data_IF_094427817796
#
_entry.id   IF_094427817796
#
_cell.length_a   1.000
_cell.length_b   1.000
_cell.length_c   1.000
_cell.angle_alpha   90.00
_cell.angle_beta   90.00
_cell.angle_gamma   90.00
#
_symmetry.space_group_name_H-M   'P 1'
#
loop_
_entity.id
_entity.type
_entity.pdbx_description
1 polymer ?
#
# COMPACT_ATOMS: atom_id res chain seq x y z
N UNK A 1 -1.45 -60.28 -19.20
CA UNK A 1 -0.82 -58.96 -18.75
C UNK A 1 -0.10 -59.49 -17.49
N UNK A 2 1.32 -59.24 -17.07
CA UNK A 2 1.78 -60.10 -16.07
C UNK A 2 1.98 -59.11 -15.26
N UNK A 3 1.95 -59.02 -14.27
CA UNK A 3 2.25 -57.74 -12.89
C UNK A 3 3.47 -57.81 -12.21
N UNK A 4 3.57 -56.27 -12.83
CA UNK A 4 4.84 -55.62 -11.88
C UNK A 4 4.99 -55.85 -10.21
N UNK A 5 6.37 -56.06 -9.85
CA UNK A 5 6.96 -56.40 -8.34
C UNK A 5 7.05 -54.91 -8.09
N UNK A 6 6.74 -54.77 -6.65
CA UNK A 6 7.15 -53.41 -5.85
C UNK A 6 8.52 -53.43 -5.61
N UNK A 7 8.87 -52.21 -5.84
CA UNK A 7 10.48 -52.11 -4.99
C UNK A 7 10.37 -51.83 -3.77
N UNK A 8 10.95 -52.75 -2.62
CA UNK A 8 12.28 -52.97 -1.82
C UNK A 8 12.37 -51.35 -1.28
N UNK A 9 12.23 -51.38 0.28
CA UNK A 9 12.36 -50.81 1.27
C UNK A 9 14.15 -50.54 2.33
N UNK A 10 14.41 -49.72 2.28
CA UNK A 10 15.70 -49.45 3.45
C UNK A 10 16.90 -48.70 2.60
N UNK A 11 17.93 -47.97 3.61
CA UNK A 11 18.02 -47.70 4.68
C UNK A 11 17.70 -45.96 4.97
N UNK A 12 17.30 -46.29 6.37
CA UNK A 12 17.97 -44.88 7.36
C UNK A 12 19.67 -44.76 7.73
N UNK A 13 20.00 -43.73 7.03
CA UNK A 13 21.51 -43.25 7.93
C UNK A 13 21.81 -41.77 7.05
N UNK A 14 22.03 -40.53 7.39
CA UNK A 14 22.82 -39.71 7.75
C UNK A 14 22.86 -38.35 9.04
N UNK A 15 23.24 -38.74 10.20
CA UNK A 15 23.69 -38.03 10.50
C UNK A 15 23.49 -36.54 10.85
N UNK A 16 23.20 -35.81 11.85
CA UNK A 16 22.93 -34.64 11.95
C UNK A 16 24.34 -34.13 12.38
N UNK A 17 24.58 -33.07 11.69
CA UNK A 17 25.71 -31.85 11.38
C UNK A 17 24.96 -30.45 11.82
N UNK A 18 25.38 -30.06 12.87
CA UNK A 18 25.36 -29.13 13.41
C UNK A 18 25.84 -27.77 12.66
N UNK A 19 24.80 -26.77 13.31
CA UNK A 19 24.86 -25.72 12.32
C UNK A 19 25.02 -24.72 13.56
N UNK A 20 26.28 -23.65 13.80
CA UNK A 20 26.52 -22.82 15.46
C UNK A 20 25.32 -22.17 15.71
N UNK A 21 24.93 -22.37 17.15
CA UNK A 21 24.58 -21.38 18.03
C UNK A 21 25.33 -20.16 18.44
N UNK A 22 24.14 -19.37 18.52
CA UNK A 22 24.81 -17.74 18.06
C UNK A 22 25.30 -17.31 20.14
N UNK A 23 25.57 -16.59 20.46
CA UNK A 23 26.55 -16.82 21.78
C UNK A 23 25.45 -15.78 22.33
N UNK A 24 24.50 -16.11 23.15
CA UNK A 24 23.93 -15.65 24.09
C UNK A 24 24.59 -14.00 24.57
N UNK A 25 24.08 -12.58 24.49
CA UNK A 25 24.42 -11.52 25.20
C UNK A 25 24.41 -11.42 26.37
N UNK A 26 25.41 -11.85 27.42
CA UNK A 26 25.23 -11.69 28.46
C UNK A 26 25.25 -10.05 29.07
N UNK A 27 24.32 -9.78 30.08
CA UNK A 27 24.06 -8.30 30.56
C UNK A 27 25.45 -8.22 31.32
N UNK A 28 25.65 -6.89 30.66
CA UNK A 28 26.77 -5.97 31.55
C UNK A 28 26.06 -4.78 32.16
N UNK A 29 25.75 -4.66 33.16
CA UNK A 29 25.13 -3.45 33.88
C UNK A 29 26.06 -2.47 33.98
N UNK A 30 25.92 -1.18 34.24
CA UNK A 30 26.53 -0.08 34.65
C UNK A 30 26.91 0.64 33.11
N UNK A 31 25.32 1.71 32.90
CA UNK A 31 26.16 2.71 32.55
C UNK A 31 25.13 3.68 32.56
N UNK A 32 24.68 4.28 33.65
CA UNK A 32 24.04 5.32 33.64
C UNK A 32 24.05 6.33 33.23
N UNK A 33 23.80 6.72 31.72
CA UNK A 33 24.20 8.04 31.22
C UNK A 33 23.04 8.62 30.51
N UNK A 34 22.52 10.17 31.14
CA UNK A 34 21.22 10.90 30.67
C UNK A 34 20.49 11.14 29.32
N UNK A 35 19.45 10.41 29.60
CA UNK A 35 18.61 10.65 28.09
C UNK A 35 18.27 11.97 27.48
N UNK A 36 19.22 12.55 26.79
CA UNK A 36 19.28 13.97 26.56
C UNK A 36 17.87 13.97 24.96
N UNK A 37 16.63 14.08 25.13
CA UNK A 37 15.79 14.21 23.85
C UNK A 37 16.37 15.60 23.23
N UNK A 38 16.29 14.83 22.07
CA UNK A 38 16.89 16.00 20.78
C UNK A 38 17.45 16.52 19.96
N UNK A 39 16.93 14.88 18.93
CA UNK A 39 17.88 14.55 17.67
C UNK A 39 16.58 14.24 16.15
N UNK A 40 15.23 14.48 16.97
CA UNK A 40 14.40 14.13 16.11
C UNK A 40 13.58 15.83 15.24
N UNK A 41 14.40 16.92 15.13
CA UNK A 41 13.69 17.98 14.21
C UNK A 41 14.32 18.77 13.74
N UNK A 42 15.55 18.02 12.95
CA UNK A 42 15.41 18.38 11.19
C UNK A 42 15.32 17.85 10.41
N UNK A 43 14.80 15.96 10.45
CA UNK A 43 14.80 15.35 9.35
C UNK A 43 13.07 15.21 8.84
N UNK A 44 12.24 16.04 10.33
CA UNK A 44 10.70 15.81 9.85
C UNK A 44 10.84 16.96 9.42
N UNK A 45 11.59 18.48 9.57
CA UNK A 45 11.44 19.64 8.73
C UNK A 45 11.41 19.46 7.72
N UNK A 46 12.54 18.27 6.97
CA UNK A 46 12.95 18.44 5.73
C UNK A 46 11.82 17.59 5.20
N UNK A 47 11.23 16.67 5.73
CA UNK A 47 9.95 15.90 4.95
C UNK A 47 8.85 16.80 5.23
N UNK A 48 8.44 18.01 5.78
CA UNK A 48 7.33 18.68 5.95
C UNK A 48 7.48 19.75 4.30
N UNK A 49 9.18 20.49 4.47
CA UNK A 49 9.05 21.12 3.55
C UNK A 49 9.14 20.80 2.42
N UNK A 50 9.82 19.15 2.02
CA UNK A 50 9.50 18.59 0.56
C UNK A 50 7.85 18.41 0.59
N UNK A 51 7.00 17.91 1.65
CA UNK A 51 5.87 17.56 1.01
C UNK A 51 4.99 19.41 1.24
N UNK A 52 5.67 20.30 1.51
CA UNK A 52 4.65 21.69 1.32
C UNK A 52 5.17 22.37 -0.32
N UNK A 53 6.81 21.97 -0.71
CA UNK A 53 6.60 21.65 -2.28
C UNK A 53 5.97 21.30 -3.21
N UNK A 54 5.50 20.04 -2.95
CA UNK A 54 4.77 19.16 -3.26
C UNK A 54 3.15 19.17 -3.24
N UNK A 55 2.48 19.77 -2.54
CA UNK A 55 0.99 19.47 -2.15
C UNK A 55 0.93 20.60 -3.82
N UNK A 56 1.52 22.15 -4.08
CA UNK A 56 0.93 22.29 -5.52
C UNK A 56 0.34 21.58 -6.49
N UNK A 57 1.73 20.63 -6.30
CA UNK A 57 1.74 19.63 -7.47
C UNK A 57 1.26 18.51 -7.32
N UNK A 58 0.80 17.80 -6.51
CA UNK A 58 0.02 16.70 -5.94
C UNK A 58 -1.62 16.84 -5.00
N UNK A 59 -1.77 18.07 -5.17
CA UNK A 59 -2.69 18.63 -4.71
C UNK A 59 -3.94 17.57 -5.39
N UNK A 60 -5.10 17.23 -4.60
CA UNK A 60 -6.53 16.86 -4.92
C UNK A 60 -7.51 17.64 -5.61
N UNK A 61 -8.38 17.58 -6.21
CA UNK A 61 -9.39 17.98 -6.66
C UNK A 61 -10.57 18.92 -5.14
N UNK A 62 -10.74 20.01 -5.63
CA UNK A 62 -11.27 20.64 -4.33
C UNK A 62 -12.71 19.62 -4.22
N UNK A 63 -13.01 19.18 -4.92
CA UNK A 63 -14.39 18.45 -4.68
C UNK A 63 -14.16 16.79 -3.77
N UNK A 64 -12.76 16.45 -3.88
CA UNK A 64 -12.23 15.46 -3.06
C UNK A 64 -11.49 15.88 -1.92
N UNK A 65 -11.19 16.99 -2.02
CA UNK A 65 -10.74 17.73 -0.49
C UNK A 65 -12.23 17.49 0.15
N UNK A 66 -13.54 18.16 0.17
CA UNK A 66 -14.68 18.82 0.26
C UNK A 66 -15.36 17.53 1.39
N UNK A 67 -15.30 16.04 0.25
CA UNK A 67 -15.72 15.29 0.59
C UNK A 67 -15.11 14.18 1.53
N UNK A 68 -13.64 14.55 1.82
CA UNK A 68 -12.91 13.79 2.94
C UNK A 68 -12.69 14.91 4.41
N UNK A 69 -13.06 15.91 3.86
CA UNK A 69 -13.35 17.06 5.10
C UNK A 69 -15.13 16.54 5.60
N UNK A 70 -16.07 16.18 4.89
CA UNK A 70 -17.36 15.57 5.66
C UNK A 70 -16.91 14.17 6.29
N UNK A 71 -16.00 13.40 5.81
CA UNK A 71 -16.14 12.18 6.49
C UNK A 71 -15.27 12.48 7.79
N UNK A 72 -14.66 13.50 7.54
CA UNK A 72 -14.14 13.89 9.63
C UNK A 72 -14.98 14.70 10.31
N UNK A 73 -15.88 14.67 9.54
CA UNK A 73 -17.62 15.97 10.34
C UNK A 73 -18.67 15.04 10.98
N UNK A 74 -18.66 14.50 12.47
CA UNK A 74 -19.39 13.81 13.27
C UNK A 74 -20.70 14.35 12.70
N UNK A 75 -21.10 15.44 11.98
CA UNK A 75 -22.61 16.47 11.68
C UNK A 75 -22.88 15.99 10.68
N UNK A 76 -21.76 15.17 9.50
CA UNK A 76 -22.15 15.30 7.84
C UNK A 76 -23.28 14.20 7.97
N UNK A 77 -24.13 14.34 6.88
CA UNK A 77 -24.91 13.16 6.53
C UNK A 77 -24.45 12.40 5.32
N UNK A 78 -24.76 11.12 5.06
CA UNK A 78 -24.77 10.50 3.56
C UNK A 78 -24.72 11.38 2.12
N UNK A 79 -26.26 12.17 2.62
CA UNK A 79 -26.91 12.99 1.25
C UNK A 79 -25.71 13.86 1.12
N UNK A 80 -24.56 14.95 1.98
CA UNK A 80 -23.90 15.65 2.10
C UNK A 80 -22.89 15.71 1.17
N UNK A 81 -22.41 14.46 1.24
CA UNK A 81 -21.63 13.76 0.83
C UNK A 81 -21.64 13.73 -0.87
N UNK A 82 -22.60 12.75 -1.27
CA UNK A 82 -23.53 12.60 -2.28
C UNK A 82 -23.64 14.22 -3.15
N UNK A 83 -23.87 15.28 -2.59
CA UNK A 83 -24.18 16.30 -3.36
C UNK A 83 -22.57 17.07 -3.78
N UNK A 84 -21.74 17.15 -2.66
CA UNK A 84 -20.68 17.54 -3.21
C UNK A 84 -19.68 16.81 -4.46
N UNK A 85 -20.14 15.57 -4.21
CA UNK A 85 -19.31 14.40 -5.27
C UNK A 85 -20.09 14.63 -6.83
N UNK A 86 -21.58 15.14 -6.49
CA UNK A 86 -22.06 15.10 -7.47
C UNK A 86 -22.13 16.45 -8.37
N UNK A 87 -21.40 17.51 -7.46
CA UNK A 87 -20.69 19.15 -8.46
C UNK A 87 -19.79 18.68 -9.34
N UNK A 88 -19.33 17.71 -9.84
CA UNK A 88 -18.41 17.13 -10.46
C UNK A 88 -18.72 16.26 -11.44
N UNK A 89 -19.41 16.71 -12.33
CA UNK A 89 -19.48 15.41 -13.49
C UNK A 89 -18.19 14.32 -13.91
N UNK A 90 -17.36 15.09 -13.96
CA UNK A 90 -16.32 13.69 -14.55
C UNK A 90 -15.80 13.03 -13.38
N UNK A 91 -15.92 13.60 -11.54
CA UNK A 91 -15.61 12.31 -10.82
C UNK A 91 -16.48 11.73 -10.88
N UNK A 92 -17.97 12.31 -10.68
CA UNK A 92 -19.77 11.27 -10.84
C UNK A 92 -19.07 10.31 -11.40
N UNK A 93 -19.25 10.67 -13.21
CA UNK A 93 -19.05 9.46 -13.97
C UNK A 93 -17.75 8.49 -13.72
N UNK A 94 -17.09 8.72 -13.44
CA UNK A 94 -15.80 7.60 -13.42
C UNK A 94 -15.91 6.98 -11.79
N UNK A 95 -16.64 7.83 -11.15
CA UNK A 95 -17.20 6.56 -9.71
C UNK A 95 -18.29 5.83 -10.04
N UNK A 96 -19.35 6.14 -11.07
CA UNK A 96 -20.08 5.17 -11.67
C UNK A 96 -19.32 4.31 -12.47
N UNK A 97 -18.53 4.50 -13.48
CA UNK A 97 -17.95 3.63 -14.26
C UNK A 97 -17.15 2.45 -13.25
N UNK A 98 -16.29 2.87 -11.57
CA UNK A 98 -15.70 1.74 -11.31
C UNK A 98 -16.52 1.24 -10.34
N UNK A 99 -17.72 1.69 -9.68
CA UNK A 99 -18.95 0.52 -8.83
C UNK A 99 -19.87 -0.52 -9.99
N UNK A 100 -20.04 0.35 -11.29
CA UNK A 100 -20.54 -0.86 -12.22
C UNK A 100 -19.20 -1.80 -12.89
N UNK A 101 -18.18 -1.72 -12.54
CA UNK A 101 -17.23 -2.79 -13.12
C UNK A 101 -16.98 -3.73 -13.00
N UNK A 102 -17.18 -5.17 -13.53
CA UNK A 102 -16.51 -6.36 -12.96
C UNK A 102 -16.49 -6.57 -11.79
N UNK A 103 -15.59 -5.75 -11.37
CA UNK A 103 -14.65 -5.61 -10.20
C UNK A 103 -15.96 -5.69 -8.98
N UNK A 104 -16.49 -5.11 -9.01
CA UNK A 104 -17.67 -4.95 -8.18
C UNK A 104 -18.61 -5.39 -8.25
N UNK A 105 -18.84 -5.87 -9.34
CA UNK A 105 -19.99 -7.22 -9.53
C UNK A 105 -21.47 -7.09 -8.76
N UNK A 106 -21.54 -5.96 -9.29
CA UNK A 106 -23.00 -6.09 -8.59
C UNK A 106 -24.58 -5.84 -9.94
N UNK A 107 -25.53 -6.86 -9.12
CA UNK A 107 -26.80 -7.63 -10.11
C UNK A 107 -27.13 -6.48 -11.00
N UNK A 108 -27.45 -4.82 -10.50
CA UNK A 108 -28.24 -3.91 -11.32
C UNK A 108 -27.13 -3.06 -11.31
N UNK A 109 -27.08 -2.21 -12.57
CA UNK A 109 -26.65 -1.16 -12.91
C UNK A 109 -26.60 -0.06 -11.76
N UNK A 110 -25.86 0.67 -11.15
CA UNK A 110 -26.05 2.18 -10.43
C UNK A 110 -26.20 3.26 -11.21
N UNK A 111 -27.03 3.87 -11.58
CA UNK A 111 -27.03 5.00 -12.21
C UNK A 111 -26.60 6.25 -11.42
N UNK A 112 -26.65 6.23 -10.09
CA UNK A 112 -26.55 7.76 -9.27
C UNK A 112 -25.85 7.75 -8.36
N UNK A 113 -25.25 8.75 -7.61
CA UNK A 113 -24.26 8.91 -6.84
C UNK A 113 -25.25 8.15 -5.71
N UNK A 114 -26.58 9.20 -5.29
CA UNK A 114 -26.99 8.52 -4.13
C UNK A 114 -27.09 7.04 -3.77
N UNK A 115 -27.43 6.73 -4.86
CA UNK A 115 -27.54 4.98 -5.38
C UNK A 115 -26.26 4.40 -4.72
N UNK A 116 -25.66 4.67 -5.40
CA UNK A 116 -23.66 4.31 -4.63
C UNK A 116 -23.31 4.12 -3.35
N UNK A 117 -23.77 5.42 -3.04
CA UNK A 117 -24.09 5.26 -1.20
C UNK A 117 -24.44 4.48 -0.82
N UNK A 118 -26.00 4.15 -0.96
CA UNK A 118 -26.51 3.72 -0.59
C UNK A 118 -26.25 1.75 -0.32
N UNK A 119 -25.44 1.57 -1.52
CA UNK A 119 -25.32 0.14 -2.10
C UNK A 119 -23.44 -0.13 -1.21
N UNK A 120 -22.86 0.71 -1.44
CA UNK A 120 -20.91 0.70 -1.45
C UNK A 120 -20.84 0.95 -0.13
N UNK A 121 -21.65 2.16 0.49
CA UNK A 121 -21.11 3.17 1.64
C UNK A 121 -20.71 4.05 1.75
N UNK A 122 -20.84 5.32 2.25
CA UNK A 122 -20.45 6.53 2.10
C UNK A 122 -18.68 6.90 2.49
N UNK A 123 -18.42 6.14 3.28
CA UNK A 123 -16.81 5.93 3.53
C UNK A 123 -15.82 5.26 2.72
N UNK A 124 -16.30 4.21 1.85
CA UNK A 124 -15.99 3.69 1.03
C UNK A 124 -15.69 4.24 -0.53
N UNK A 125 -17.14 4.60 -1.04
CA UNK A 125 -16.86 5.60 -2.15
C UNK A 125 -16.55 7.29 -2.29
N UNK A 126 -16.01 7.12 -1.30
CA UNK A 126 -15.09 8.40 -0.82
C UNK A 126 -13.65 8.12 -0.97
N UNK A 127 -13.55 7.28 -0.03
CA UNK A 127 -11.99 6.49 0.07
C UNK A 127 -11.92 6.09 -2.08
N UNK A 128 -12.59 5.06 -2.45
CA UNK A 128 -12.30 4.95 -4.17
C UNK A 128 -12.52 6.25 -5.31
N UNK A 129 -13.23 7.42 -4.74
CA UNK A 129 -12.56 8.50 -5.42
C UNK A 129 -11.35 9.48 -4.70
N UNK A 130 -10.72 9.47 -3.65
CA UNK A 130 -9.71 9.30 -3.57
C UNK A 130 -8.59 9.06 -4.25
N UNK A 131 -8.40 7.45 -4.23
CA UNK A 131 -7.64 6.70 -4.84
C UNK A 131 -7.35 6.83 -6.20
N UNK A 132 -8.78 6.85 -7.30
CA UNK A 132 -8.36 7.11 -8.35
C UNK A 132 -8.05 8.38 -8.98
N UNK A 133 -8.36 9.42 -8.14
CA UNK A 133 -7.92 11.10 -8.28
C UNK A 133 -6.39 11.13 -7.82
N UNK A 134 -6.11 10.62 -6.96
CA UNK A 134 -3.98 10.55 -6.88
C UNK A 134 -3.68 9.34 -8.07
N UNK A 135 -4.14 8.40 -8.62
CA UNK A 135 -3.57 7.90 -9.77
C UNK A 135 -3.61 9.08 -10.96
N UNK A 136 -4.63 9.75 -11.05
CA UNK A 136 -4.93 11.14 -11.85
C UNK A 136 -3.83 12.11 -11.53
N UNK A 137 -4.15 12.86 -10.86
CA UNK A 137 -3.13 13.79 -10.39
C UNK A 137 -1.25 13.66 -10.61
N UNK A 138 -0.98 12.38 -9.97
CA UNK A 138 0.05 11.56 -10.31
C UNK A 138 0.73 11.00 -11.69
N UNK A 139 -0.42 10.83 -12.65
CA UNK A 139 -0.31 10.11 -14.06
C UNK A 139 0.17 11.62 -14.48
N UNK A 140 -0.36 12.67 -14.52
CA UNK A 140 0.41 14.06 -15.19
C UNK A 140 1.98 14.33 -14.47
N UNK A 141 2.55 14.02 -13.63
CA UNK A 141 4.19 14.30 -13.51
C UNK A 141 4.83 13.23 -14.15
N UNK A 142 5.97 13.75 -14.83
CA UNK A 142 6.34 12.91 -16.06
C UNK A 142 7.30 12.03 -15.15
N UNK A 143 7.94 10.91 -14.76
CA UNK A 143 8.58 10.41 -14.42
C UNK A 143 9.65 9.66 -15.17
N UNK A 144 11.13 9.98 -15.03
CA UNK A 144 12.81 9.48 -15.88
C UNK A 144 12.97 8.30 -14.73
N UNK A 145 12.61 8.52 -14.03
CA UNK A 145 13.41 6.61 -13.00
C UNK A 145 12.72 5.49 -12.92
N UNK A 146 11.06 5.55 -13.50
CA UNK A 146 10.74 4.58 -13.14
C UNK A 146 9.59 4.35 -13.98
N UNK A 147 9.40 3.13 -14.26
CA UNK A 147 7.83 3.23 -15.23
C UNK A 147 7.02 3.35 -14.85
N UNK A 148 5.86 4.49 -14.51
CA UNK A 148 4.76 5.00 -14.09
C UNK A 148 3.86 3.98 -14.52
N UNK A 149 3.48 2.78 -15.60
CA UNK A 149 2.64 2.28 -15.58
C UNK A 149 3.03 0.79 -14.86
N UNK A 150 3.87 0.20 -14.60
CA UNK A 150 4.41 -0.90 -13.76
C UNK A 150 4.34 -0.52 -11.97
N UNK A 151 4.35 1.10 -11.82
CA UNK A 151 3.96 1.58 -9.90
C UNK A 151 2.72 1.61 -9.83
N UNK A 152 1.93 2.01 -11.03
CA UNK A 152 0.81 1.61 -10.92
C UNK A 152 0.09 0.29 -11.11
N UNK A 153 0.22 -0.54 -11.61
CA UNK A 153 0.19 -1.93 -11.44
C UNK A 153 0.43 -2.29 -10.27
N UNK A 154 1.49 -2.53 -9.85
CA UNK A 154 2.80 -2.71 -8.44
C UNK A 154 0.99 -2.21 -7.16
N UNK A 155 0.96 -1.06 -7.44
CA UNK A 155 0.14 -0.43 -6.40
C UNK A 155 -1.36 -0.78 -6.24
N UNK A 156 -1.87 -1.04 -7.45
CA UNK A 156 -3.05 -1.73 -7.72
C UNK A 156 -3.24 -2.63 -7.37
N UNK A 157 -2.45 -3.75 -7.56
CA UNK A 157 -2.51 -5.21 -7.35
C UNK A 157 -2.04 -5.34 -5.64
N UNK A 158 -1.58 -4.47 -5.08
CA UNK A 158 -1.30 -4.63 -3.43
C UNK A 158 -2.41 -3.85 -3.07
N UNK A 159 -3.21 -3.29 -4.07
CA UNK A 159 -4.44 -3.06 -3.29
C UNK A 159 -5.62 -3.89 -3.22
N UNK A 160 -5.54 -4.80 -4.59
CA UNK A 160 -6.51 -5.71 -4.25
C UNK A 160 -6.35 -6.63 -3.56
N UNK A 161 -5.25 -7.29 -2.99
CA UNK A 161 -4.52 -8.08 -2.17
C UNK A 161 -5.02 -7.55 -0.71
N UNK A 162 -4.48 -6.59 -0.25
CA UNK A 162 -5.21 -5.51 0.70
C UNK A 162 -6.44 -5.78 0.67
N UNK A 163 -7.53 -6.31 -0.13
CA UNK A 163 -9.02 -6.10 -0.24
C UNK A 163 -9.28 -7.73 0.26
N UNK A 164 -8.68 -7.97 -0.41
CA UNK A 164 -8.76 -9.90 -0.47
C UNK A 164 -8.63 -10.02 1.50
N UNK A 165 -7.24 -9.52 1.61
CA UNK A 165 -6.93 -10.11 3.03
C UNK A 165 -8.16 -9.22 4.04
N UNK A 166 -8.49 -8.12 3.51
CA UNK A 166 -9.60 -7.47 4.96
C UNK A 166 -10.51 -8.02 4.83
N UNK A 167 -11.07 -9.09 3.86
CA UNK A 167 -12.27 -9.64 3.39
C UNK A 167 -12.02 -11.01 4.15
N UNK A 168 -11.00 -11.28 4.66
CA UNK A 168 -10.74 -12.87 5.38
C UNK A 168 -10.17 -12.74 6.46
N UNK A 169 -9.87 -11.45 7.16
CA UNK A 169 -9.70 -10.58 8.65
C UNK A 169 -10.97 -10.62 8.74
N UNK A 170 -12.36 -10.30 8.33
CA UNK A 170 -13.37 -9.59 8.32
C UNK A 170 -13.43 -8.32 8.75
N UNK A 171 -12.55 -7.67 8.35
CA UNK A 171 -12.18 -5.85 8.32
C UNK A 171 -13.37 -5.09 7.80
N UNK A 172 -14.36 -4.39 8.80
CA UNK A 172 -15.51 -3.69 8.13
C UNK A 172 -15.15 -2.93 6.96
N UNK A 173 -14.21 -2.39 6.96
CA UNK A 173 -13.62 -1.44 5.93
C UNK A 173 -13.14 -2.27 4.62
N UNK A 174 -13.13 -2.51 3.73
CA UNK A 174 -12.73 -3.57 2.77
C UNK A 174 -12.23 -2.79 1.85
N UNK A 175 -13.21 -1.87 1.54
CA UNK A 175 -12.71 -0.70 0.70
C UNK A 175 -11.55 0.52 0.89
N UNK A 176 -11.51 0.54 2.32
CA UNK A 176 -10.88 1.04 2.60
C UNK A 176 -9.48 0.37 2.79
N UNK A 177 -9.36 -0.22 2.84
CA UNK A 177 -8.34 -1.17 3.14
C UNK A 177 -7.42 -1.14 1.50
N UNK A 178 -8.27 -1.39 0.56
CA UNK A 178 -7.75 -1.26 -0.89
C UNK A 178 -7.33 -0.33 -1.42
N UNK A 179 -8.01 1.02 -0.60
CA UNK A 179 -7.16 2.31 -0.75
C UNK A 179 -6.17 2.57 -0.23
N UNK A 180 -5.64 1.96 1.00
CA UNK A 180 -4.49 2.32 1.47
C UNK A 180 -3.35 1.01 0.63
N UNK A 181 -3.20 0.06 0.55
CA UNK A 181 -2.77 -0.64 -0.39
C UNK A 181 -2.70 0.18 -1.36
N UNK A 182 -3.39 0.95 -2.38
CA UNK A 182 -2.87 1.89 -3.48
C UNK A 182 -2.18 2.82 -3.55
N UNK A 183 -1.85 3.29 -1.90
CA UNK A 183 -1.38 4.83 -1.93
C UNK A 183 -0.27 4.06 -0.61
N UNK A 184 -0.05 3.25 -0.36
CA UNK A 184 1.27 3.07 0.14
C UNK A 184 2.49 3.36 -0.29
N UNK A 185 2.84 3.66 -1.51
CA UNK A 185 3.81 4.10 -1.99
C UNK A 185 3.71 5.32 -2.77
N UNK A 186 2.99 6.18 -2.75
CA UNK A 186 2.61 7.23 -3.33
C UNK A 186 4.00 8.06 -2.64
N UNK A 187 4.53 8.29 -1.97
CA UNK A 187 5.91 9.24 -1.63
C UNK A 187 7.26 8.63 -2.21
N UNK A 188 6.90 7.44 -2.99
CA UNK A 188 8.50 7.62 -3.96
C UNK A 188 8.05 7.95 -5.08
N UNK A 189 6.89 8.91 -5.60
CA UNK A 189 6.21 9.64 -6.63
C UNK A 189 7.11 10.85 -6.23
N UNK A 190 7.08 11.41 -5.29
CA UNK A 190 7.25 12.13 -4.33
C UNK A 190 8.86 12.65 -4.17
N UNK A 191 9.33 11.53 -4.27
CA UNK A 191 11.01 11.37 -4.06
C UNK A 191 11.54 11.93 -5.61
N UNK A 192 10.83 10.62 -6.44
CA UNK A 192 11.36 10.75 -7.60
C UNK A 192 11.28 11.90 -8.34
N UNK A 193 10.36 12.77 -8.11
CA UNK A 193 9.74 14.24 -8.47
C UNK A 193 10.88 15.49 -8.02
N UNK A 194 11.52 15.31 -6.38
CA UNK A 194 12.11 16.78 -6.11
C UNK A 194 13.09 16.16 -5.47
N UNK A 195 13.82 15.02 -5.58
CA UNK A 195 15.07 14.67 -5.45
C UNK A 195 15.55 13.20 -6.54
N UNK A 196 15.35 13.52 -7.41
CA UNK A 196 15.70 12.51 -8.19
C UNK A 196 16.89 12.29 -8.84
N UNK A 197 18.32 12.38 -8.08
CA UNK A 197 19.50 12.00 -8.21
C UNK A 197 19.87 11.06 -6.95
N UNK A 198 19.36 11.77 -5.81
CA UNK A 198 19.24 11.10 -4.92
C UNK A 198 18.52 10.09 -4.57
N UNK A 199 17.24 9.74 -5.36
CA UNK A 199 16.34 9.12 -5.65
C UNK A 199 16.94 7.58 -7.01
N UNK A 200 17.49 7.94 -7.64
CA UNK A 200 18.69 7.13 -8.42
C UNK A 200 19.68 6.43 -8.01
N UNK A 201 20.14 7.18 -6.79
CA UNK A 201 20.98 6.23 -6.30
C UNK A 201 20.59 5.65 -5.06
N UNK A 202 19.23 5.52 -4.18
CA UNK A 202 18.62 4.94 -3.57
C UNK A 202 18.44 3.47 -4.18
N UNK A 203 17.73 3.95 -5.49
CA UNK A 203 17.33 2.38 -6.52
C UNK A 203 18.79 1.63 -7.03
N UNK A 204 19.60 2.64 -7.28
CA UNK A 204 21.32 1.83 -7.90
C UNK A 204 21.55 1.03 -6.70
N UNK A 205 21.36 1.64 -5.22
CA UNK A 205 22.25 0.68 -4.02
C UNK A 205 20.85 -0.37 -3.87
N UNK A 206 19.62 0.25 -3.95
CA UNK A 206 18.74 -1.24 -3.26
C UNK A 206 19.01 -2.86 -4.38
N UNK A 207 19.11 -2.59 -5.78
CA UNK A 207 19.02 -3.28 -6.52
C UNK A 207 20.55 -4.01 -6.80
N UNK A 208 22.04 -3.41 -6.56
CA UNK A 208 23.23 -3.63 -6.12
C UNK A 208 23.54 -4.17 -4.98
N UNK A 209 22.90 -3.82 -4.02
CA UNK A 209 23.44 -4.56 -2.50
C UNK A 209 22.09 -4.99 -2.25
N UNK A 210 20.74 -5.18 -2.85
CA UNK A 210 20.02 -6.32 -2.15
C UNK A 210 19.56 -5.99 -0.98
N UNK A 211 19.55 -4.36 -0.84
CA UNK A 211 18.72 -3.98 0.40
C UNK A 211 17.27 -3.65 0.12
N UNK A 212 16.37 -3.45 1.12
CA UNK A 212 14.93 -2.73 0.86
C UNK A 212 14.86 -1.15 -0.04
N UNK A 213 14.39 -0.96 -0.65
CA UNK A 213 14.26 0.56 -1.11
C UNK A 213 14.28 1.61 -0.11
N UNK A 214 13.22 1.74 1.15
CA UNK A 214 13.42 2.19 2.28
C UNK A 214 14.67 2.61 3.02
N UNK A 215 15.39 1.65 3.32
CA UNK A 215 16.26 1.08 3.69
C UNK A 215 17.45 1.82 2.86
N UNK A 216 17.93 1.82 2.01
CA UNK A 216 18.92 2.95 0.68
C UNK A 216 18.58 4.03 1.05
N UNK A 217 16.98 4.61 0.87
CA UNK A 217 16.36 5.91 1.11
C UNK A 217 17.19 6.04 2.32
N UNK A 218 16.54 5.48 3.45
CA UNK A 218 17.28 6.30 4.94
C UNK A 218 18.69 6.50 4.80
N UNK A 219 19.24 5.42 3.58
CA UNK A 219 21.07 5.83 3.53
C UNK A 219 21.05 7.09 3.30
N UNK A 220 20.74 7.23 2.15
CA UNK A 220 20.75 7.91 1.34
C UNK A 220 20.52 9.81 1.59
N UNK A 221 19.16 9.60 1.86
CA UNK A 221 18.19 10.99 2.22
C UNK A 221 18.40 10.91 3.79
N UNK A 222 18.49 10.44 4.80
CA UNK A 222 18.37 10.49 5.95
C UNK A 222 16.66 10.28 6.35
N UNK A 223 15.54 9.94 5.26
CA UNK A 223 14.42 9.55 5.24
C UNK A 223 13.52 8.54 3.83
N UNK A 224 12.91 7.62 4.14
CA UNK A 224 11.98 7.16 3.04
C UNK A 224 10.96 7.58 2.66
N UNK A 225 10.49 6.84 1.45
CA UNK A 225 9.31 7.54 1.11
C UNK A 225 7.85 6.98 1.94
N UNK A 226 8.04 6.20 3.22
CA UNK A 226 6.33 5.94 3.98
C UNK A 226 6.59 6.93 4.68
N UNK A 227 7.54 7.89 5.15
CA UNK A 227 7.88 8.98 6.07
C UNK A 227 7.32 10.35 4.69
N UNK A 228 7.54 10.52 3.84
CA UNK A 228 7.16 11.32 2.72
C UNK A 228 5.60 10.75 2.27
N UNK A 229 5.37 9.63 2.11
CA UNK A 229 3.82 10.01 2.05
C UNK A 229 3.37 9.72 3.17
N UNK A 230 3.35 9.59 4.18
CA UNK A 230 2.43 10.21 5.46
C UNK A 230 2.78 11.37 5.48
N UNK A 231 3.49 11.94 5.62
CA UNK A 231 3.39 13.55 5.64
C UNK A 231 2.60 13.67 4.24
N UNK A 232 2.37 13.56 3.02
CA UNK A 232 1.56 13.56 2.43
C UNK A 232 0.01 13.33 2.78
N UNK A 233 -0.21 12.22 3.19
CA UNK A 233 -1.38 12.24 3.92
C UNK A 233 -2.09 12.94 5.07
N UNK A 234 -1.44 13.57 5.37
CA UNK A 234 -1.14 14.68 6.36
C UNK A 234 -1.65 15.82 5.79
N UNK A 235 -0.75 16.13 4.83
CA UNK A 235 -1.08 17.25 3.91
C UNK A 235 -2.67 17.51 3.23
N UNK A 236 -3.10 16.15 2.95
CA UNK A 236 -4.28 15.73 2.29
C UNK A 236 -5.45 16.04 3.57
N UNK A 237 -5.33 15.85 4.75
CA UNK A 237 -6.12 16.18 5.56
C UNK A 237 -6.99 14.39 5.80
N UNK A 238 -6.30 13.51 5.49
CA UNK A 238 -6.55 12.25 5.53
C UNK A 238 -6.75 11.72 6.56
N UNK A 239 -7.94 10.57 7.30
CA UNK A 239 -7.73 10.09 8.50
C UNK A 239 -6.61 9.32 9.37
N UNK A 240 -6.23 9.05 10.10
CA UNK A 240 -4.73 9.01 10.94
C UNK A 240 -5.24 7.36 10.15
N UNK A 241 -5.65 6.34 9.90
CA UNK A 241 -5.83 5.51 9.64
C UNK A 241 -4.91 5.38 8.12
N UNK A 242 -4.74 6.40 7.45
CA UNK A 242 -4.15 6.38 6.13
C UNK A 242 -2.86 6.65 6.10
N UNK A 243 -2.47 7.62 7.36
CA UNK A 243 -1.30 8.11 7.57
C UNK A 243 -0.50 7.00 8.47
N UNK A 244 -1.37 6.46 8.92
CA UNK A 244 -0.34 5.17 10.18
C UNK A 244 -0.29 4.24 9.19
N UNK A 245 -0.79 3.75 8.44
CA UNK A 245 -0.51 2.81 7.59
C UNK A 245 0.66 2.46 6.63
N UNK A 246 0.66 4.00 5.63
CA UNK A 246 1.33 4.75 5.10
C UNK A 246 2.70 4.76 5.51
N UNK A 247 2.87 5.26 6.86
CA UNK A 247 4.04 5.72 7.86
C UNK A 247 4.74 4.20 7.99
N UNK A 248 3.88 3.02 8.67
CA UNK A 248 4.25 1.99 9.08
C UNK A 248 4.40 0.97 8.55
N UNK A 249 4.24 1.12 7.01
CA UNK A 249 3.90 -0.42 6.45
C UNK A 249 5.20 -1.28 5.88
N UNK A 250 5.83 -0.63 6.06
CA UNK A 250 7.68 -1.94 6.16
C UNK A 250 7.87 -1.51 8.24
N UNK A 251 7.04 -1.35 8.86
CA UNK A 251 7.32 -2.17 10.11
C UNK A 251 6.27 -1.81 10.77
N UNK A 252 5.24 -2.77 10.45
CA UNK A 252 3.71 -3.23 11.02
C UNK A 252 4.16 -3.02 12.64
N UNK A 253 4.94 -3.55 13.29
CA UNK A 253 4.90 -3.63 15.10
C UNK A 253 4.95 -2.25 15.73
N UNK A 254 5.41 -1.03 14.91
CA UNK A 254 5.45 0.19 15.34
C UNK A 254 4.14 0.80 15.14
N UNK A 255 3.20 0.51 14.75
CA UNK A 255 1.81 0.85 14.08
C UNK A 255 0.79 0.82 15.95
N UNK A 256 -0.04 1.86 16.24
CA UNK A 256 -0.27 2.09 17.16
C UNK A 256 -2.16 1.68 17.57
N UNK A 257 -2.81 2.49 16.51
CA UNK A 257 -4.36 2.50 16.44
C UNK A 257 -4.89 1.85 15.54
N UNK A 258 -4.06 1.50 13.96
CA UNK A 258 -4.37 0.69 13.09
C UNK A 258 -3.37 -0.33 12.49
N UNK A 259 -2.40 -1.04 13.66
CA UNK A 259 -1.72 -2.14 13.60
C UNK A 259 -2.67 -3.02 12.76
N UNK A 260 -3.65 -3.59 12.50
CA UNK A 260 -4.28 -4.87 11.84
C UNK A 260 -4.44 -4.24 10.25
N UNK A 261 -4.88 -3.08 9.70
CA UNK A 261 -4.73 -2.24 8.49
C UNK A 261 -3.26 -2.38 8.17
N UNK A 262 -2.26 -1.92 9.13
CA UNK A 262 -0.93 -2.27 8.71
C UNK A 262 -0.41 -2.77 8.28
N UNK A 263 -0.43 -4.37 9.56
CA UNK A 263 0.16 -5.61 8.87
C UNK A 263 -0.79 -6.11 7.56
N UNK A 264 -2.20 -5.74 7.34
CA UNK A 264 -2.69 -6.34 5.79
C UNK A 264 -1.98 -5.66 4.68
N UNK A 265 -1.21 -4.31 4.84
CA UNK A 265 -0.78 -3.59 4.00
C UNK A 265 0.52 -3.50 3.91
N UNK A 266 0.89 -4.45 4.67
CA UNK A 266 2.65 -5.12 4.96
C UNK A 266 2.46 -6.69 4.02
N UNK A 267 1.58 -6.95 4.33
CA UNK A 267 1.79 -8.77 3.79
C UNK A 267 1.04 -8.25 2.75
N UNK A 268 0.18 -7.12 1.77
CA UNK A 268 -0.33 -7.39 0.88
C UNK A 268 0.88 -6.71 -0.17
N UNK A 269 1.98 -5.80 0.32
CA UNK A 269 3.09 -5.65 -0.75
C UNK A 269 4.21 -6.77 -0.83
N UNK A 270 4.41 -7.75 0.54
CA UNK A 270 4.85 -9.00 -0.03
C UNK A 270 4.46 -9.90 -0.53
N UNK A 271 3.29 -10.07 -0.42
CA UNK A 271 2.52 -10.82 -1.82
C UNK A 271 2.85 -10.70 -2.90
N UNK A 272 2.63 -8.98 -3.38
CA UNK A 272 2.81 -8.60 -4.48
C UNK A 272 3.81 -8.81 -5.23
N UNK A 273 4.74 -8.32 -4.32
CA UNK A 273 6.68 -8.68 -4.53
C UNK A 273 6.66 -10.11 -4.78
N UNK A 274 5.79 -11.31 -4.51
CA UNK A 274 6.08 -12.04 -4.95
C UNK A 274 5.43 -12.90 -6.17
N UNK A 275 4.38 -12.43 -5.80
CA UNK A 275 3.32 -12.79 -7.61
C UNK A 275 4.50 -12.33 -8.40
N UNK A 276 4.61 -10.55 -8.31
CA UNK A 276 5.25 -9.83 -9.76
C UNK A 276 6.54 -10.47 -9.71
N UNK A 277 7.53 -10.93 -8.91
CA UNK A 277 8.64 -11.89 -8.92
C UNK A 277 8.89 -12.72 -10.13
N UNK A 278 7.70 -13.48 -9.99
CA UNK A 278 7.82 -14.26 -10.90
C UNK A 278 7.74 -14.23 -12.38
N UNK A 279 7.05 -12.73 -13.14
CA UNK A 279 6.54 -12.57 -13.81
C UNK A 279 7.47 -11.28 -14.76
N UNK A 280 8.33 -10.27 -13.74
CA UNK A 280 8.41 -9.38 -13.77
C UNK A 280 9.84 -8.73 -13.82
N UNK A 281 10.37 -9.76 -12.68
CA UNK A 281 11.98 -9.10 -12.28
C UNK A 281 12.33 -7.78 -11.78
N UNK A 282 11.23 -6.56 -11.35
CA UNK A 282 11.97 -4.85 -11.35
C UNK A 282 11.46 -4.80 -10.02
N UNK A 283 10.72 -5.16 -9.29
CA UNK A 283 10.13 -5.02 -7.89
C UNK A 283 11.06 -6.46 -6.80
N UNK A 284 12.22 -5.73 -6.15
CA UNK A 284 12.33 -6.94 -4.83
C UNK A 284 11.32 -6.64 -4.29
N UNK A 285 10.74 -8.20 -3.81
CA UNK A 285 9.96 -8.38 -2.67
C UNK A 285 10.34 -7.52 -1.42
N UNK A 286 9.54 -6.82 -0.48
CA UNK A 286 9.63 -6.09 1.22
C UNK A 286 10.03 -7.35 1.66
N UNK A 287 11.07 -6.99 2.71
CA UNK A 287 11.05 -8.61 3.27
C UNK A 287 10.15 -8.47 4.88
N UNK A 288 9.75 -9.59 4.30
CA UNK A 288 8.88 -9.79 5.72
C UNK A 288 8.83 -9.70 7.36
N UNK A 289 8.02 -8.61 7.82
CA UNK A 289 8.18 -8.51 9.70
C UNK A 289 8.01 -10.18 10.13
N UNK A 290 8.14 -10.38 10.68
CA UNK A 290 7.82 -11.76 11.24
C UNK A 290 6.55 -11.47 12.33
N UNK A 291 6.54 -10.39 12.85
CA UNK A 291 5.43 -10.11 13.66
C UNK A 291 4.05 -10.04 12.75
N UNK A 292 3.64 -9.77 11.25
CA UNK A 292 2.81 -8.72 10.52
C UNK A 292 1.81 -10.29 10.78
N UNK A 293 2.33 -11.24 10.34
CA UNK A 293 1.37 -13.01 10.21
C UNK A 293 0.52 -12.97 11.89
N UNK A 294 1.17 -12.33 12.72
CA UNK A 294 0.97 -12.64 14.30
C UNK A 294 -0.04 -11.87 14.29
N UNK A 295 0.08 -10.52 14.40
CA UNK A 295 -0.74 -9.26 14.02
C UNK A 295 -2.21 -9.56 13.63
N UNK A 296 -2.19 -10.39 12.21
CA UNK A 296 -3.32 -10.58 11.55
C UNK A 296 -3.68 -11.80 11.87
N UNK A 297 -3.23 -12.99 12.62
CA UNK A 297 -3.53 -14.11 12.78
C UNK A 297 -3.91 -15.23 11.92
N UNK A 298 -3.30 -14.64 10.49
CA UNK A 298 -3.66 -15.51 9.41
C UNK A 298 -2.40 -16.74 9.72
N UNK A 299 -2.46 -17.47 8.40
CA UNK A 299 -1.77 -18.84 8.49
C UNK A 299 -0.97 -18.50 7.05
N UNK A 300 0.68 -18.72 6.66
CA UNK A 300 0.98 -17.96 5.76
C UNK A 300 0.73 -19.22 4.71
N UNK A 301 -0.34 -20.01 4.98
CA UNK A 301 -1.26 -21.25 3.36
C UNK A 301 -2.23 -19.97 3.34
N UNK A 302 -2.45 -18.84 3.70
CA UNK A 302 -3.42 -18.21 2.89
C UNK A 302 -2.81 -17.63 1.63
N UNK A 303 -1.62 -17.49 1.50
CA UNK A 303 -1.30 -16.75 0.52
C UNK A 303 -1.52 -17.53 -0.96
N UNK A 304 -1.40 -17.99 -1.13
CA UNK A 304 -1.96 -19.01 -2.39
C UNK A 304 -3.22 -18.79 -2.61
N UNK A 305 -4.36 -18.76 -1.74
CA UNK A 305 -6.14 -18.50 -2.06
C UNK A 305 -6.08 -16.85 -2.27
N UNK A 306 -4.85 -16.14 -1.67
CA UNK A 306 -5.22 -14.65 -1.77
C UNK A 306 -4.87 -14.26 -2.86
N UNK A 307 -3.50 -14.64 -3.26
CA UNK A 307 -3.35 -14.64 -4.68
C UNK A 307 -4.34 -14.92 -5.75
N UNK A 308 -4.57 -15.81 -5.59
CA UNK A 308 -5.65 -16.47 -6.79
C UNK A 308 -6.97 -15.26 -6.46
N UNK A 309 -7.60 -15.38 -5.54
CA UNK A 309 -8.32 -14.39 -4.98
C UNK A 309 -8.13 -12.86 -6.31
N UNK A 310 -7.17 -12.30 -5.87
CA UNK A 310 -6.39 -11.20 -6.34
C UNK A 310 -6.28 -11.37 -7.97
N UNK A 311 -5.68 -12.15 -8.32
CA UNK A 311 -5.61 -12.58 -9.73
C UNK A 311 -7.18 -12.64 -10.65
N UNK A 312 -7.87 -12.94 -10.02
CA UNK A 312 -9.32 -12.82 -10.38
C UNK A 312 -9.84 -11.88 -10.39
N UNK A 313 -9.76 -10.81 -9.53
CA UNK A 313 -10.30 -9.58 -9.80
C UNK A 313 -9.42 -7.92 -10.21
N UNK A 314 -8.28 -8.66 -10.73
CA UNK A 314 -6.73 -7.57 -11.06
C UNK A 314 -7.33 -6.92 -12.09
N UNK A 315 -7.32 -7.86 -13.45
CA UNK A 315 -7.70 -7.15 -14.75
C UNK A 315 -9.06 -6.23 -14.58
N UNK A 316 -9.90 -6.15 -14.07
CA UNK A 316 -11.17 -6.14 -13.86
C UNK A 316 -10.89 -4.69 -13.20
N UNK A 317 -10.10 -4.91 -11.89
CA UNK A 317 -9.64 -3.09 -11.46
C UNK A 317 -9.08 -2.47 -12.18
N UNK A 318 -7.81 -3.08 -12.68
CA UNK A 318 -7.35 -2.42 -13.93
C UNK A 318 -7.95 -1.63 -14.90
N UNK A 319 -8.72 -2.15 -15.59
CA UNK A 319 -9.66 -1.74 -16.51
C UNK A 319 -10.12 -0.68 -15.85
N UNK A 320 -11.09 -0.79 -14.79
CA UNK A 320 -11.73 0.08 -13.91
C UNK A 320 -10.46 1.20 -13.44
N UNK A 321 -10.18 1.38 -12.79
CA UNK A 321 -9.19 2.46 -11.91
C UNK A 321 -8.26 2.92 -13.34
N UNK A 322 -7.32 2.14 -13.65
CA UNK A 322 -6.48 2.41 -14.13
C UNK A 322 -6.65 3.76 -15.28
N UNK A 323 -6.02 4.47 -15.74
CA UNK A 323 -5.78 5.49 -16.98
C UNK A 323 -5.89 4.33 -17.84
N UNK A 324 -6.49 4.39 -19.12
CA UNK A 324 -6.04 3.56 -20.40
C UNK A 324 -4.70 4.62 -20.91
N UNK A 325 -4.02 3.51 -20.79
CA UNK A 325 -2.80 4.57 -22.01
C UNK A 325 -3.05 4.74 -23.27
N UNK A 326 -2.48 6.12 -23.24
CA UNK A 326 -2.78 6.95 -25.31
C UNK A 326 -2.13 6.14 -25.18
N UNK A 327 -2.78 5.81 -26.71
CA UNK A 327 -2.41 5.18 -28.07
C UNK A 327 -1.48 6.54 -28.13
N UNK A 328 -0.14 5.88 -28.07
CA UNK A 328 0.98 7.09 -28.95
C UNK A 328 0.47 7.55 -30.67
#
# INVERSE_FOLDING_TARGET
>A
MRPMPPPTSIPSSCSATSIPTIPSRRSCAACTGSGTAGETTPMKAEVQALVGDSVQLASLPAVVMRAVDLLNNPNASASDIGQVISEDPALSARLLKIVNSAFYGFPSRIETISRAITVVGTLELTDLILGSSAIRVFARIPNRLIDMEQFWEHSLYTGVVCRVLARHLRAPYTERCFVMGLLHDVGSLILYRYRPEQSRQALEMARSGGLPLHEAEQQVLGFDHAEVGAALMEAWRLPESFIETTRYHHHPSEAQQFRLETAAVHLADVITGVAHSTASGTHQASPLESGAWELTGLSVDIMDTVIAEADAQFEDARAAILPRGRAA
#
